data_IF_726045576303
#
_entry.id   IF_726045576303
#
_cell.length_a   1.000
_cell.length_b   1.000
_cell.length_c   1.000
_cell.angle_alpha   90.00
_cell.angle_beta   90.00
_cell.angle_gamma   90.00
#
_symmetry.space_group_name_H-M   'P 1'
#
loop_
_entity.id
_entity.type
_entity.pdbx_description
1 polymer ?
#
# COMPACT_ATOMS: atom_id res chain seq x y z
N UNK A 1 -17.04 -32.92 -18.24
CA UNK A 1 -16.60 -31.20 -18.61
C UNK A 1 -15.90 -30.36 -18.02
N UNK A 2 -14.87 -30.15 -17.76
CA UNK A 2 -14.07 -29.43 -16.81
C UNK A 2 -14.79 -27.94 -16.76
N UNK A 3 -15.48 -27.48 -15.86
CA UNK A 3 -16.17 -26.31 -15.41
C UNK A 3 -14.97 -25.35 -15.45
N UNK A 4 -14.83 -24.27 -15.65
CA UNK A 4 -14.24 -23.16 -16.06
C UNK A 4 -14.09 -21.94 -14.76
N UNK A 5 -13.68 -21.79 -14.17
CA UNK A 5 -13.71 -20.96 -12.84
C UNK A 5 -13.68 -19.50 -13.32
N UNK A 6 -14.33 -18.90 -13.83
CA UNK A 6 -14.22 -17.32 -13.83
C UNK A 6 -14.30 -16.47 -13.02
N UNK A 7 -12.86 -15.67 -12.25
CA UNK A 7 -13.05 -14.91 -11.11
C UNK A 7 -13.22 -13.70 -11.94
N UNK A 8 -14.74 -13.14 -10.98
CA UNK A 8 -14.87 -12.19 -11.50
C UNK A 8 -13.98 -11.47 -9.94
N UNK A 9 -13.77 -9.97 -10.04
CA UNK A 9 -12.72 -9.35 -9.69
C UNK A 9 -13.87 -7.81 -9.26
N UNK A 10 -14.32 -7.83 -8.39
CA UNK A 10 -15.39 -6.29 -7.92
C UNK A 10 -14.13 -5.74 -7.62
N UNK A 11 -13.65 -4.62 -8.39
CA UNK A 11 -12.68 -3.96 -7.61
C UNK A 11 -13.66 -2.43 -6.79
N UNK A 12 -13.86 -2.75 -5.93
CA UNK A 12 -13.88 -1.41 -5.19
C UNK A 12 -13.16 -0.33 -4.80
N UNK A 13 -13.61 0.91 -6.01
CA UNK A 13 -13.43 2.09 -5.92
C UNK A 13 -12.95 2.81 -4.42
N UNK A 14 -11.99 2.46 -3.97
CA UNK A 14 -11.36 3.08 -2.73
C UNK A 14 -9.99 3.21 -3.49
N UNK A 15 -9.81 4.52 -3.76
CA UNK A 15 -8.44 4.80 -3.95
C UNK A 15 -7.27 3.66 -4.03
N UNK A 16 -6.56 2.86 -4.72
CA UNK A 16 -5.41 2.24 -4.85
C UNK A 16 -4.55 3.28 -4.66
N UNK A 17 -3.36 2.34 -3.85
CA UNK A 17 -1.86 3.61 -3.97
C UNK A 17 -1.15 3.54 -5.32
N UNK A 18 -2.15 4.07 -6.15
CA UNK A 18 -0.70 4.71 -7.32
C UNK A 18 -0.14 5.43 -7.60
N UNK A 19 0.48 6.47 -6.04
CA UNK A 19 0.94 7.23 -5.51
C UNK A 19 2.82 6.72 -5.00
N UNK A 20 3.48 7.11 -4.76
CA UNK A 20 4.91 6.84 -4.19
C UNK A 20 5.28 7.92 -3.71
N UNK A 21 6.33 8.28 -2.97
CA UNK A 21 7.07 8.91 -2.90
C UNK A 21 8.16 9.24 -3.57
N UNK A 22 9.17 10.13 -3.89
CA UNK A 22 10.37 10.19 -4.69
C UNK A 22 11.02 11.01 -3.68
N UNK A 23 11.81 10.56 -3.25
CA UNK A 23 13.21 11.57 -2.57
C UNK A 23 13.72 11.98 -3.08
N UNK A 24 14.36 13.84 -2.97
CA UNK A 24 15.57 14.57 -3.71
C UNK A 24 15.79 15.34 -2.81
N UNK A 25 17.27 15.62 -3.37
CA UNK A 25 18.00 16.76 -2.86
C UNK A 25 17.69 17.89 -2.79
N UNK A 26 16.79 18.56 -2.10
CA UNK A 26 16.27 19.92 -2.35
C UNK A 26 15.53 21.09 -1.02
N UNK A 27 15.66 22.35 -1.93
CA UNK A 27 15.11 23.14 -0.40
C UNK A 27 13.60 24.17 -1.17
N UNK A 28 12.65 23.76 -0.82
CA UNK A 28 11.86 24.49 -1.22
C UNK A 28 11.98 26.11 -1.07
N UNK A 29 11.87 26.87 -1.94
CA UNK A 29 12.18 28.77 -2.33
C UNK A 29 11.55 29.58 -1.33
N UNK A 30 10.13 29.13 -0.96
CA UNK A 30 9.48 29.18 0.35
C UNK A 30 8.28 28.03 0.95
N UNK A 31 8.30 28.87 2.38
CA UNK A 31 7.08 28.17 3.15
C UNK A 31 6.09 28.58 3.11
N UNK A 32 6.18 29.82 2.63
CA UNK A 32 4.56 30.43 2.63
C UNK A 32 3.60 29.62 2.15
N UNK A 33 2.49 29.56 2.72
CA UNK A 33 1.28 28.48 2.77
C UNK A 33 1.61 27.33 2.52
N UNK A 34 2.54 26.80 3.09
CA UNK A 34 2.81 25.48 3.26
C UNK A 34 1.47 24.99 4.65
N UNK A 35 1.24 23.54 4.94
CA UNK A 35 0.68 23.29 5.86
C UNK A 35 2.09 22.99 6.85
N UNK A 36 2.31 23.41 8.16
CA UNK A 36 3.40 23.12 8.96
C UNK A 36 2.39 21.83 10.03
N UNK A 37 3.23 20.95 9.98
CA UNK A 37 2.89 19.56 11.04
C UNK A 37 3.21 19.70 12.71
N UNK A 38 4.41 20.70 12.69
CA UNK A 38 5.00 20.50 13.65
C UNK A 38 6.57 20.04 13.90
N UNK A 39 6.67 19.56 14.85
CA UNK A 39 8.20 17.90 15.01
C UNK A 39 7.45 16.75 14.92
N UNK A 40 7.74 16.08 13.25
CA UNK A 40 7.68 15.17 13.67
C UNK A 40 8.90 14.17 12.76
N UNK A 41 9.24 12.83 12.95
CA UNK A 41 10.17 12.35 12.17
C UNK A 41 9.95 12.58 10.20
N UNK A 42 11.06 12.56 9.67
CA UNK A 42 10.94 12.57 8.00
C UNK A 42 10.02 11.66 7.55
N UNK A 43 9.99 10.39 7.86
CA UNK A 43 9.13 9.46 7.40
C UNK A 43 7.51 9.64 7.71
N UNK A 44 7.53 10.27 9.03
CA UNK A 44 5.90 10.64 9.14
C UNK A 44 5.37 11.79 8.56
N UNK A 45 6.65 12.77 7.85
CA UNK A 45 6.16 13.77 6.98
C UNK A 45 5.36 13.80 5.74
N UNK A 46 6.42 12.49 5.50
CA UNK A 46 6.13 11.76 4.13
C UNK A 46 4.96 11.31 3.86
N UNK A 47 4.80 10.18 5.25
CA UNK A 47 3.73 9.53 4.94
C UNK A 47 2.47 10.84 5.41
N UNK A 48 2.25 11.67 6.28
CA UNK A 48 1.19 12.78 6.43
C UNK A 48 0.75 13.18 4.60
N UNK A 49 2.11 13.40 3.74
CA UNK A 49 1.79 13.70 2.90
C UNK A 49 0.80 12.79 1.64
N UNK A 50 1.61 11.88 1.63
CA UNK A 50 1.53 10.33 0.72
C UNK A 50 -0.30 9.82 1.26
N UNK A 51 -0.66 10.09 2.21
CA UNK A 51 -2.12 9.81 2.57
C UNK A 51 -2.86 10.96 2.64
N UNK A 52 -2.24 12.45 2.23
CA UNK A 52 -3.16 13.06 2.40
C UNK A 52 -3.45 13.39 0.64
N UNK A 53 -4.65 13.48 0.16
CA UNK A 53 -5.40 13.52 -0.87
C UNK A 53 -5.17 14.62 -1.94
N UNK A 54 -4.71 15.70 -1.20
CA UNK A 54 -4.30 17.16 -1.56
C UNK A 54 -2.35 17.66 -1.56
N UNK A 55 -1.79 16.72 -0.89
CA UNK A 55 -0.30 16.99 -0.59
C UNK A 55 0.67 16.55 -2.24
N UNK A 56 1.64 17.24 -2.28
CA UNK A 56 2.48 17.32 -3.79
C UNK A 56 3.76 16.63 -2.91
N UNK A 57 4.39 17.69 -2.38
CA UNK A 57 5.41 17.93 -1.78
C UNK A 57 5.37 17.80 -0.03
N UNK A 58 6.23 16.83 0.47
CA UNK A 58 7.05 17.20 1.94
C UNK A 58 8.39 17.47 1.81
N UNK A 59 8.28 17.99 2.63
CA UNK A 59 9.86 18.83 3.01
C UNK A 59 9.69 19.33 5.06
N UNK A 60 11.38 18.27 5.46
CA UNK A 60 11.54 18.71 6.93
C UNK A 60 12.72 19.78 6.90
N UNK A 61 12.37 20.42 7.76
CA UNK A 61 13.25 21.97 8.12
C UNK A 61 13.38 21.74 9.75
N UNK A 62 14.48 21.34 10.13
CA UNK A 62 14.97 21.85 12.03
C UNK A 62 13.79 20.93 12.64
N UNK A 63 13.21 19.93 11.89
CA UNK A 63 12.29 18.86 12.47
C UNK A 63 11.08 19.09 12.47
N UNK A 64 10.81 20.03 11.79
CA UNK A 64 9.47 20.44 11.56
C UNK A 64 8.80 20.07 9.82
N UNK A 65 7.97 19.89 9.89
CA UNK A 65 7.31 19.47 8.62
C UNK A 65 6.46 20.04 7.76
N UNK A 66 6.66 20.54 6.25
CA UNK A 66 5.90 21.16 5.89
C UNK A 66 5.19 20.21 4.74
N UNK A 67 3.96 20.29 4.49
CA UNK A 67 3.02 19.57 3.43
C UNK A 67 2.77 20.59 2.45
N UNK A 68 3.39 20.54 1.06
CA UNK A 68 2.88 21.70 0.08
C UNK A 68 1.51 21.25 -1.00
N UNK A 69 0.61 21.43 -1.21
CA UNK A 69 -0.77 21.58 -2.29
C UNK A 69 -0.07 22.44 -3.58
N UNK A 70 -1.24 22.20 -4.45
CA UNK A 70 -1.37 23.01 -5.90
C UNK A 70 -0.95 24.65 -5.49
N UNK A 71 -2.16 25.02 -4.42
CA UNK A 71 -1.79 26.40 -4.32
C UNK A 71 -0.68 27.00 -3.59
N UNK A 72 -0.14 26.14 -2.41
CA UNK A 72 0.93 26.66 -1.40
C UNK A 72 2.77 26.25 -2.29
N UNK A 73 2.29 25.86 -3.64
CA UNK A 73 3.95 25.30 -4.33
C UNK A 73 4.03 26.63 -4.60
N UNK A 74 6.09 26.87 -4.67
CA UNK A 74 7.13 27.00 -5.34
C UNK A 74 7.66 26.23 -5.62
N UNK A 75 9.32 26.90 -6.59
CA UNK A 75 10.12 25.99 -6.98
C UNK A 75 11.25 25.83 -5.94
N UNK A 76 11.30 24.79 -6.03
CA UNK A 76 12.63 23.53 -5.07
C UNK A 76 13.44 23.97 -5.79
N UNK A 77 14.56 24.41 -5.30
CA UNK A 77 16.54 24.37 -5.47
C UNK A 77 16.88 23.38 -5.62
N UNK A 78 17.42 22.31 -6.06
CA UNK A 78 17.95 21.11 -6.17
C UNK A 78 19.33 21.69 -4.74
N UNK A 79 19.46 20.89 -4.08
CA UNK A 79 20.66 21.32 -3.39
C UNK A 79 21.92 20.20 -3.27
N UNK A 80 22.83 20.27 -2.79
CA UNK A 80 24.02 19.34 -2.71
C UNK A 80 23.42 17.86 -1.74
N UNK A 81 23.77 16.74 -1.90
CA UNK A 81 23.78 15.73 -1.18
C UNK A 81 24.07 15.79 0.31
N UNK A 82 23.16 15.97 1.61
CA UNK A 82 23.13 15.65 2.51
C UNK A 82 22.57 17.14 3.67
N UNK A 83 22.15 17.85 2.36
CA UNK A 83 21.81 19.31 2.96
C UNK A 83 20.14 19.18 3.19
N UNK A 84 19.46 19.35 2.30
CA UNK A 84 18.19 19.25 2.14
C UNK A 84 17.14 18.09 1.78
N UNK A 85 16.14 17.33 2.57
CA UNK A 85 15.82 16.85 1.33
C UNK A 85 14.20 17.36 0.90
N UNK A 86 13.74 16.82 -0.04
CA UNK A 86 11.72 17.13 -0.12
C UNK A 86 11.48 15.44 -0.54
N UNK A 87 10.32 15.18 -0.71
CA UNK A 87 9.86 14.02 -1.44
C UNK A 87 8.35 14.54 -2.12
N UNK A 88 8.68 14.18 -3.37
CA UNK A 88 7.49 14.35 -4.37
C UNK A 88 6.32 13.23 -4.07
N UNK A 89 5.17 13.54 -4.45
CA UNK A 89 4.48 12.74 -4.66
C UNK A 89 4.08 12.15 -6.25
N UNK A 90 4.07 11.30 -6.14
CA UNK A 90 4.54 10.94 -7.68
C UNK A 90 3.38 9.51 -8.34
N UNK A 91 3.31 9.38 -9.07
CA UNK A 91 2.62 8.12 -10.11
C UNK A 91 3.70 7.04 -9.71
N UNK A 92 3.64 5.72 -9.98
CA UNK A 92 4.19 4.73 -9.14
C UNK A 92 5.11 4.35 -10.33
N UNK A 93 3.98 4.70 -12.06
CA UNK A 93 6.01 4.44 -12.77
C UNK A 93 5.74 5.57 -13.85
N UNK A 94 6.84 5.59 -14.40
CA UNK A 94 6.86 6.87 -15.57
C UNK A 94 6.25 6.50 -17.01
N UNK A 95 6.24 7.18 -17.56
CA UNK A 95 5.39 7.25 -19.51
C UNK A 95 5.21 6.07 -19.82
N UNK A 96 6.31 5.39 -19.11
CA UNK A 96 6.67 3.47 -19.89
C UNK A 96 5.78 3.19 -19.30
N UNK A 97 4.86 2.89 -18.19
CA UNK A 97 5.18 1.93 -16.84
C UNK A 97 5.93 1.08 -16.35
N UNK A 98 7.50 1.92 -16.52
CA UNK A 98 8.59 1.53 -15.75
C UNK A 98 8.56 2.25 -14.19
N UNK A 99 9.41 1.56 -13.57
CA UNK A 99 9.74 2.04 -12.08
C UNK A 99 11.06 3.16 -12.47
N UNK A 100 11.08 4.17 -11.65
CA UNK A 100 12.16 5.30 -11.55
C UNK A 100 13.28 4.59 -11.27
N UNK A 101 14.34 4.29 -12.16
CA UNK A 101 15.60 3.96 -11.91
C UNK A 101 16.75 4.96 -11.81
N UNK A 102 16.96 5.90 -12.21
CA UNK A 102 17.67 7.28 -12.16
C UNK A 102 16.26 7.92 -11.84
N UNK A 103 17.74 9.17 -11.46
CA UNK A 103 16.75 10.75 -10.96
C UNK A 103 15.78 10.95 -12.12
N UNK A 104 14.66 10.90 -12.13
CA UNK A 104 13.71 11.42 -12.90
C UNK A 104 13.73 12.89 -13.24
N UNK A 105 14.04 13.22 -14.80
CA UNK A 105 14.20 14.44 -15.39
C UNK A 105 12.90 14.90 -15.18
N UNK A 106 11.95 14.20 -15.07
CA UNK A 106 10.05 14.17 -14.99
C UNK A 106 9.28 13.49 -14.34
N UNK A 107 8.36 13.86 -13.39
CA UNK A 107 7.65 12.89 -12.55
C UNK A 107 6.22 13.47 -13.10
N UNK A 108 5.24 12.60 -13.17
CA UNK A 108 3.87 12.90 -13.24
C UNK A 108 3.14 12.62 -12.42
N UNK A 109 2.23 12.79 -11.39
CA UNK A 109 1.20 12.56 -10.81
C UNK A 109 -0.19 13.39 -10.48
N UNK A 110 -1.16 13.08 -9.97
CA UNK A 110 -2.41 13.14 -9.41
C UNK A 110 -3.13 13.59 -7.79
N UNK A 111 -3.78 14.96 -8.44
CA UNK A 111 -4.20 14.83 -6.69
C UNK A 111 -6.08 14.78 -6.73
N UNK A 112 -6.40 14.56 -5.96
CA UNK A 112 -8.44 14.58 -5.82
C UNK A 112 -9.08 15.83 -4.71
N UNK A 113 -9.16 16.60 -5.71
CA UNK A 113 -9.70 17.76 -4.74
C UNK A 113 -11.38 17.88 -4.52
N UNK A 114 -11.75 17.34 -3.39
CA UNK A 114 -12.80 17.38 -2.86
C UNK A 114 -12.86 18.42 -2.27
N UNK A 115 -14.09 19.78 -2.36
CA UNK A 115 -14.49 20.71 -2.23
C UNK A 115 -15.96 20.61 -1.39
N UNK A 116 -16.65 20.84 -0.28
CA UNK A 116 -17.60 20.70 0.05
C UNK A 116 -18.52 22.42 -0.46
N UNK A 117 -19.83 21.51 -1.21
CA UNK A 117 -20.57 22.16 -1.32
C UNK A 117 -20.64 23.22 -2.52
N UNK A 118 -20.05 23.67 -3.45
CA UNK A 118 -20.46 24.38 -5.06
C UNK A 118 -19.40 24.10 -6.12
N UNK A 119 -18.05 23.18 -5.51
CA UNK A 119 -17.33 22.96 -7.11
C UNK A 119 -17.49 21.46 -7.15
N UNK A 120 -17.21 20.96 -8.27
CA UNK A 120 -17.27 19.68 -8.64
C UNK A 120 -15.98 18.76 -8.04
N UNK A 121 -15.94 17.81 -7.83
CA UNK A 121 -15.08 17.11 -7.47
C UNK A 121 -13.92 17.38 -8.83
N UNK A 122 -12.60 17.40 -8.56
CA UNK A 122 -11.86 17.62 -9.60
C UNK A 122 -10.59 17.18 -9.69
N UNK A 123 -9.95 16.37 -10.54
CA UNK A 123 -8.33 15.89 -10.31
C UNK A 123 -7.77 16.77 -10.78
N UNK A 124 -6.18 17.35 -10.62
CA UNK A 124 -5.55 18.07 -10.99
C UNK A 124 -4.43 17.01 -11.24
N UNK A 125 -4.01 17.10 -12.52
CA UNK A 125 -2.73 16.35 -12.97
C UNK A 125 -1.50 17.49 -12.39
N UNK A 126 -0.67 17.12 -12.94
CA UNK A 126 0.77 17.40 -12.46
C UNK A 126 1.99 16.56 -13.63
N UNK A 127 2.88 17.86 -13.29
CA UNK A 127 4.41 17.20 -13.78
C UNK A 127 5.40 17.71 -13.08
N UNK A 128 6.13 17.30 -12.50
CA UNK A 128 7.30 18.03 -11.68
C UNK A 128 8.58 17.60 -12.60
N UNK A 129 9.33 18.92 -13.48
CA UNK A 129 10.53 18.58 -13.99
C UNK A 129 11.59 19.69 -13.87
N UNK A 130 12.64 18.77 -13.84
CA UNK A 130 14.06 19.46 -13.63
C UNK A 130 14.60 20.63 -14.53
N UNK A 131 14.50 21.48 -14.79
CA UNK A 131 15.07 22.68 -15.11
C UNK A 131 16.56 23.33 -14.63
N UNK A 132 17.40 23.44 -15.17
CA UNK A 132 19.14 23.34 -14.53
C UNK A 132 18.78 23.56 -13.22
N UNK A 133 18.99 24.08 -12.32
CA UNK A 133 19.33 23.78 -10.79
C UNK A 133 17.82 23.58 -10.08
N UNK A 134 16.62 23.36 -10.81
CA UNK A 134 15.06 23.49 -9.95
C UNK A 134 14.61 22.91 -10.38
N UNK A 135 13.58 22.42 -9.94
CA UNK A 135 12.42 21.49 -9.66
C UNK A 135 11.27 22.34 -9.83
N UNK A 136 10.10 22.25 -11.28
CA UNK A 136 9.36 23.12 -11.42
C UNK A 136 7.92 22.45 -11.66
N UNK A 137 6.97 22.60 -10.55
CA UNK A 137 5.41 21.65 -10.84
C UNK A 137 4.77 22.43 -12.01
N UNK A 138 4.78 21.80 -12.89
CA UNK A 138 3.12 22.36 -13.57
C UNK A 138 2.10 21.37 -13.86
N UNK A 139 0.55 22.13 -13.65
CA UNK A 139 -0.71 21.57 -13.72
C UNK A 139 -0.93 21.95 -14.74
N UNK A 140 -2.13 20.80 -14.44
CA UNK A 140 -3.14 20.97 -16.10
C UNK A 140 -4.04 20.06 -15.64
N UNK A 141 -4.94 21.02 -15.62
CA UNK A 141 -6.94 20.98 -15.13
C UNK A 141 -7.59 20.30 -16.20
N UNK A 142 -7.89 19.40 -15.60
CA UNK A 142 -8.90 18.34 -16.51
C UNK A 142 -10.37 18.47 -16.00
N UNK A 143 -10.71 19.41 -16.63
CA UNK A 143 -12.18 19.48 -16.50
C UNK A 143 -13.00 18.48 -17.07
N UNK A 144 -13.50 17.46 -16.04
CA UNK A 144 -14.60 16.72 -16.29
C UNK A 144 -15.66 17.05 -16.03
N UNK A 145 -16.21 17.56 -17.22
CA UNK A 145 -17.71 17.69 -17.47
C UNK A 145 -18.95 16.71 -17.27
N UNK A 146 -19.11 16.20 -15.81
CA UNK A 146 -20.14 15.36 -15.94
C UNK A 146 -21.84 15.64 -16.28
N UNK A 147 -22.19 15.65 -17.87
CA UNK A 147 -23.00 15.72 -18.19
C UNK A 147 -24.18 14.68 -17.44
N UNK A 148 -25.51 14.93 -16.52
CA UNK A 148 -25.87 14.08 -16.02
C UNK A 148 -27.11 14.12 -17.15
N UNK A 149 -26.61 13.46 -18.07
CA UNK A 149 -28.03 13.22 -18.99
C UNK A 149 -28.92 12.27 -18.46
N UNK A 150 -30.06 12.29 -18.33
CA UNK A 150 -30.92 11.27 -18.12
C UNK A 150 -31.23 10.86 -19.36
N UNK A 151 -31.72 9.64 -19.75
CA UNK A 151 -31.56 8.16 -20.49
C UNK A 151 -32.67 8.69 -21.22
N UNK A 152 -32.49 8.37 -22.59
CA UNK A 152 -33.11 7.46 -23.69
C UNK A 152 -32.73 7.35 -25.02
N UNK A 153 -32.53 6.06 -25.50
CA UNK A 153 -32.88 5.78 -26.72
C UNK A 153 -31.42 4.90 -27.46
N UNK A 154 -31.32 3.70 -27.69
CA UNK A 154 -30.97 2.59 -28.50
C UNK A 154 -30.59 2.89 -29.94
N UNK A 155 -29.43 3.40 -30.79
CA UNK A 155 -29.55 3.03 -32.03
C UNK A 155 -27.93 2.42 -32.51
N UNK A 156 -27.73 1.44 -33.56
CA UNK A 156 -27.16 0.93 -34.21
C UNK A 156 -26.51 1.56 -34.83
N UNK A 157 -24.56 1.66 -35.42
CA UNK A 157 -24.02 1.41 -36.42
C UNK A 157 -23.33 2.80 -35.86
N UNK A 158 -21.89 2.78 -36.20
CA UNK A 158 -20.96 2.36 -37.05
C UNK A 158 -19.10 2.27 -36.64
N UNK A 159 -18.81 0.98 -37.13
CA UNK A 159 -17.31 1.34 -38.14
C UNK A 159 -16.01 2.16 -37.54
N UNK A 160 -15.15 1.49 -36.93
CA UNK A 160 -13.54 1.97 -37.45
C UNK A 160 -13.42 3.01 -38.06
N UNK A 161 -12.15 3.18 -37.34
CA UNK A 161 -10.88 4.00 -38.21
C UNK A 161 -10.01 4.91 -37.09
N UNK A 162 -8.81 5.21 -36.87
CA UNK A 162 -7.51 5.42 -37.47
C UNK A 162 -6.48 5.65 -35.95
N UNK A 163 -5.87 4.65 -36.48
CA UNK A 163 -3.97 4.71 -36.24
C UNK A 163 -3.23 5.63 -37.15
N UNK A 164 -2.75 6.66 -36.77
CA UNK A 164 -1.92 7.41 -37.95
C UNK A 164 -0.34 7.71 -36.92
N UNK A 165 0.35 6.69 -37.27
CA UNK A 165 2.10 7.03 -37.11
C UNK A 165 2.60 8.26 -37.48
N UNK A 166 3.84 9.32 -36.63
CA UNK A 166 5.23 9.70 -37.19
C UNK A 166 5.78 9.70 -36.25
N UNK A 167 7.39 9.07 -35.80
CA UNK A 167 8.05 9.26 -36.91
C UNK A 167 9.55 9.55 -36.22
N UNK A 168 10.32 9.22 -36.07
CA UNK A 168 11.99 8.93 -35.88
C UNK A 168 12.91 9.94 -36.86
N UNK A 169 13.93 10.97 -36.22
CA UNK A 169 15.27 10.73 -35.60
C UNK A 169 15.95 11.64 -35.23
N UNK A 170 17.03 11.35 -34.37
CA UNK A 170 18.54 12.08 -34.46
C UNK A 170 18.79 12.04 -33.31
N UNK A 171 20.25 11.74 -33.56
CA UNK A 171 21.38 11.01 -32.55
C UNK A 171 22.75 12.02 -31.69
N UNK A 172 23.52 11.63 -31.03
CA UNK A 172 24.33 12.02 -30.67
C UNK A 172 25.16 13.52 -30.28
N UNK A 173 25.82 13.14 -29.29
CA UNK A 173 26.74 12.93 -27.90
C UNK A 173 26.92 14.31 -27.14
N UNK A 174 28.34 14.46 -26.15
CA UNK A 174 29.28 13.05 -25.88
C UNK A 174 29.60 12.51 -24.42
N UNK A 175 29.66 10.96 -24.39
CA UNK A 175 30.27 10.71 -23.03
C UNK A 175 31.22 11.66 -22.20
N UNK A 176 31.04 11.90 -20.86
CA UNK A 176 31.71 11.97 -19.81
C UNK A 176 31.71 11.30 -18.39
N UNK A 177 33.18 11.46 -18.15
CA UNK A 177 33.27 10.61 -17.14
C UNK A 177 32.62 11.22 -15.59
N UNK A 178 31.33 10.52 -15.04
CA UNK A 178 30.85 11.48 -13.89
C UNK A 178 30.31 10.24 -13.19
N UNK A 179 31.84 9.82 -12.39
CA UNK A 179 31.54 8.73 -11.17
C UNK A 179 30.86 9.24 -9.81
N UNK A 180 30.19 10.81 -9.72
CA UNK A 180 29.73 11.01 -8.59
C UNK A 180 28.31 11.66 -8.93
N UNK A 181 27.79 11.51 -9.41
CA UNK A 181 26.36 11.88 -9.63
C UNK A 181 25.12 11.22 -9.52
N UNK A 182 25.38 9.83 -8.87
CA UNK A 182 23.51 8.79 -8.80
C UNK A 182 23.99 8.05 -7.41
N UNK A 183 24.03 8.82 -6.30
CA UNK A 183 23.20 8.54 -5.50
C UNK A 183 22.33 9.38 -4.72
N UNK A 184 20.81 8.61 -5.73
CA UNK A 184 19.50 9.12 -5.02
C UNK A 184 19.56 7.90 -4.02
N UNK A 185 18.74 8.56 -2.66
CA UNK A 185 18.63 7.32 -2.04
C UNK A 185 16.88 7.43 -2.50
N UNK A 186 16.90 6.01 -2.95
CA UNK A 186 16.31 5.20 -4.43
C UNK A 186 14.81 4.30 -2.80
N UNK A 187 14.44 4.77 -2.00
CA UNK A 187 13.68 3.97 -1.48
C UNK A 187 12.49 4.39 -2.48
N UNK A 188 12.23 3.50 -3.32
CA UNK A 188 10.87 3.11 -3.65
C UNK A 188 10.18 2.45 -3.11
N UNK A 189 9.58 3.65 -2.45
CA UNK A 189 8.15 3.28 -0.93
C UNK A 189 7.32 2.77 -2.15
N UNK A 190 7.45 1.86 -2.41
CA UNK A 190 6.06 1.25 -3.87
C UNK A 190 5.93 -0.16 -3.34
N UNK A 191 4.28 0.38 -3.22
CA UNK A 191 3.81 -1.33 -3.26
C UNK A 191 2.90 -1.56 -4.81
N UNK A 192 3.29 -2.58 -5.24
CA UNK A 192 2.56 -2.69 -6.48
C UNK A 192 0.71 -2.58 -6.61
N UNK A 193 0.87 -2.25 -7.72
CA UNK A 193 -0.67 -2.04 -8.07
C UNK A 193 -1.69 -3.01 -7.44
N UNK A 194 -3.17 -2.65 -6.57
CA UNK A 194 -3.67 -3.48 -6.03
C UNK A 194 -3.28 -3.90 -5.07
N UNK A 195 -2.14 -3.86 -4.69
CA UNK A 195 -2.20 -3.58 -2.96
C UNK A 195 -1.74 -2.67 -1.98
N UNK A 196 -1.81 -2.78 -0.57
CA UNK A 196 -1.95 -1.81 0.13
C UNK A 196 -0.76 -1.01 0.68
N UNK A 197 -0.24 -0.29 1.16
CA UNK A 197 0.80 0.28 1.72
C UNK A 197 0.10 0.65 3.41
N UNK A 198 0.77 -0.45 4.01
CA UNK A 198 0.91 -0.19 5.89
C UNK A 198 2.15 0.66 5.85
N UNK A 199 2.14 1.50 6.27
CA UNK A 199 3.73 2.67 6.96
C UNK A 199 3.47 2.25 8.35
N UNK A 200 4.79 1.90 8.80
CA UNK A 200 5.31 1.63 10.22
C UNK A 200 5.85 2.30 10.99
N UNK A 201 6.64 2.37 12.06
CA UNK A 201 7.09 3.56 12.80
C UNK A 201 8.36 3.26 13.15
N UNK A 202 8.47 2.23 12.40
CA UNK A 202 10.55 1.94 11.90
C UNK A 202 10.63 2.54 10.53
N UNK A 203 9.45 3.07 10.10
CA UNK A 203 9.84 3.72 8.73
C UNK A 203 9.59 2.71 7.41
N UNK A 204 9.81 1.45 7.85
CA UNK A 204 9.44 0.18 7.05
C UNK A 204 7.95 0.39 6.45
N UNK A 205 7.91 -0.23 5.41
CA UNK A 205 6.57 -0.80 4.53
C UNK A 205 5.72 -1.46 4.41
N UNK A 206 4.66 -2.11 4.60
CA UNK A 206 4.66 -3.48 4.21
C UNK A 206 3.37 -3.52 2.94
N UNK A 207 3.57 -3.65 1.66
CA UNK A 207 2.60 -3.95 0.90
C UNK A 207 1.43 -5.40 1.24
N UNK A 208 0.66 -4.94 1.60
CA UNK A 208 -1.20 -5.94 2.10
C UNK A 208 -1.29 -6.48 0.73
N UNK A 209 -1.99 -7.78 0.20
CA UNK A 209 -2.80 -7.68 -0.43
C UNK A 209 -4.05 -8.94 0.58
N UNK A 210 -5.29 -8.66 -0.18
CA UNK A 210 -5.87 -9.70 0.71
C UNK A 210 -6.82 -10.54 -0.73
N UNK A 211 -7.02 -12.02 0.17
CA UNK A 211 -7.70 -12.59 -0.91
C UNK A 211 -9.16 -13.57 0.12
N UNK A 212 -10.02 -13.21 -0.59
CA UNK A 212 -11.51 -13.42 -0.04
C UNK A 212 -12.00 -14.67 -0.84
N UNK A 213 -13.14 -15.44 -0.32
CA UNK A 213 -14.31 -16.18 -0.74
C UNK A 213 -15.18 -15.47 -1.27
N UNK A 214 -15.33 -15.60 -2.66
CA UNK A 214 -16.58 -14.56 -3.68
C UNK A 214 -17.94 -15.34 -3.64
N UNK A 215 -18.06 -17.08 -3.38
CA UNK A 215 -19.12 -17.49 -3.27
C UNK A 215 -18.68 -18.61 -2.38
N UNK A 216 -19.54 -18.73 -1.40
CA UNK A 216 -19.81 -20.03 -0.12
C UNK A 216 -19.06 -19.63 1.15
N UNK A 217 -18.77 -20.09 2.32
CA UNK A 217 -18.14 -20.00 3.67
C UNK A 217 -16.44 -20.23 2.77
N UNK A 218 -15.78 -19.34 3.19
CA UNK A 218 -14.31 -19.23 3.12
C UNK A 218 -13.45 -20.53 3.67
N UNK A 219 -13.01 -21.94 3.10
CA UNK A 219 -12.33 -22.23 3.81
C UNK A 219 -10.66 -22.76 3.27
N UNK A 220 -10.38 -21.59 3.66
CA UNK A 220 -8.80 -21.51 3.22
C UNK A 220 -7.74 -22.34 4.60
N UNK A 221 -7.36 -23.38 4.16
CA UNK A 221 -6.70 -23.94 5.33
C UNK A 221 -5.09 -23.28 5.05
N UNK A 222 -4.47 -23.59 6.01
CA UNK A 222 -3.24 -22.70 5.93
C UNK A 222 -1.95 -22.83 4.91
N UNK A 223 -1.91 -23.80 3.91
CA UNK A 223 -1.49 -24.39 2.70
C UNK A 223 -1.99 -24.02 1.74
N UNK A 224 -3.34 -23.78 1.84
CA UNK A 224 -4.26 -23.24 0.84
C UNK A 224 -3.59 -21.81 0.49
N UNK A 225 -3.96 -21.06 1.69
CA UNK A 225 -3.43 -19.43 2.05
C UNK A 225 -2.46 -19.45 2.08
N UNK A 226 -1.43 -20.11 1.55
CA UNK A 226 0.01 -19.52 2.03
C UNK A 226 0.00 -19.80 -0.03
N UNK A 227 0.17 -20.43 -0.54
CA UNK A 227 0.40 -20.92 -2.02
C UNK A 227 -0.95 -19.89 -2.45
N UNK A 228 -1.69 -19.24 -2.06
CA UNK A 228 -2.45 -18.70 -2.95
C UNK A 228 -2.15 -17.25 -2.55
N UNK A 229 -1.14 -17.12 -1.43
CA UNK A 229 -0.77 -15.36 -1.09
C UNK A 229 0.43 -15.75 -2.20
N UNK A 230 1.12 -16.46 -2.29
CA UNK A 230 2.33 -16.34 -2.89
C UNK A 230 1.76 -16.54 -5.04
N UNK A 231 1.05 -17.36 -5.01
CA UNK A 231 0.98 -17.59 -6.49
C UNK A 231 -0.01 -16.25 -7.33
N UNK A 232 -0.93 -15.38 -6.44
CA UNK A 232 -1.90 -14.41 -6.50
C UNK A 232 -1.22 -13.19 -6.33
N UNK A 233 -0.25 -12.75 -5.21
CA UNK A 233 0.23 -11.77 -5.59
C UNK A 233 1.41 -11.64 -5.23
N UNK A 234 2.63 -12.71 -5.05
CA UNK A 234 3.92 -12.92 -5.42
C UNK A 234 4.40 -12.55 -3.65
N UNK A 235 3.49 -12.61 -3.02
CA UNK A 235 3.75 -11.97 -1.47
C UNK A 235 3.61 -13.75 -0.78
N UNK A 236 3.90 -14.19 0.36
CA UNK A 236 3.92 -15.00 1.75
C UNK A 236 2.52 -14.19 2.54
N UNK A 237 2.03 -15.38 3.60
CA UNK A 237 1.02 -15.13 4.40
C UNK A 237 1.85 -13.95 5.12
N UNK A 238 0.92 -12.94 5.63
CA UNK A 238 1.26 -12.03 6.47
C UNK A 238 1.59 -12.14 7.80
N UNK A 239 2.70 -11.88 8.21
CA UNK A 239 3.10 -11.30 9.78
C UNK A 239 2.29 -10.50 10.11
N UNK A 240 2.53 -10.71 11.56
CA UNK A 240 2.02 -9.09 12.40
C UNK A 240 2.94 -8.40 13.11
N UNK A 241 3.86 -7.31 12.69
CA UNK A 241 5.27 -7.26 13.09
C UNK A 241 5.04 -5.80 13.69
N UNK A 242 4.06 -4.83 13.71
CA UNK A 242 3.65 -3.95 14.37
C UNK A 242 2.12 -3.32 14.32
N UNK A 243 1.97 -2.51 15.33
CA UNK A 243 0.52 -2.12 15.45
C UNK A 243 -0.52 -1.65 14.92
N UNK A 244 0.35 -0.95 13.28
CA UNK A 244 -0.17 -0.96 12.45
C UNK A 244 -0.49 -1.30 11.46
N UNK A 245 0.00 -2.94 11.44
CA UNK A 245 -0.61 -3.78 10.94
C UNK A 245 -1.87 -4.11 11.50
N UNK A 246 -1.58 -4.48 12.40
CA UNK A 246 -3.23 -4.73 13.15
C UNK A 246 -4.20 -4.45 13.05
N UNK A 247 -3.87 -2.62 12.91
CA UNK A 247 -5.48 -1.75 12.81
C UNK A 247 -5.84 -2.18 11.27
N UNK A 248 -4.73 -2.09 10.38
CA UNK A 248 -5.23 -2.04 9.10
C UNK A 248 -5.64 -3.14 8.94
N UNK A 249 -5.39 -4.30 9.14
CA UNK A 249 -6.47 -6.09 9.12
C UNK A 249 -7.90 -5.77 10.36
N UNK A 250 -7.73 -4.99 11.34
CA UNK A 250 -8.86 -4.68 11.59
C UNK A 250 -9.58 -3.65 10.77
N UNK A 251 -9.36 -2.39 10.44
CA UNK A 251 -10.23 -1.72 9.32
C UNK A 251 -11.15 -2.43 8.21
N UNK A 252 -9.99 -3.00 7.47
CA UNK A 252 -10.70 -3.80 6.72
C UNK A 252 -11.82 -5.43 6.76
N UNK A 253 -11.38 -5.95 8.58
CA UNK A 253 -12.47 -6.77 8.84
C UNK A 253 -13.81 -6.01 9.40
N UNK A 254 -13.80 -4.44 9.98
CA UNK A 254 -14.49 -3.73 10.18
C UNK A 254 -15.42 -3.72 9.16
N UNK A 255 -15.19 -3.21 8.09
CA UNK A 255 -15.75 -3.23 6.46
C UNK A 255 -15.91 -4.35 6.13
N UNK A 256 -15.78 -5.69 6.55
CA UNK A 256 -16.84 -6.60 5.97
C UNK A 256 -17.87 -6.94 7.34
N UNK A 257 -17.55 -6.74 8.20
CA UNK A 257 -19.12 -6.91 9.30
C UNK A 257 -20.12 -6.54 9.00
N UNK A 258 -20.47 -5.66 7.92
CA UNK A 258 -21.75 -5.61 7.72
C UNK A 258 -22.50 -6.58 6.85
N UNK A 259 -21.66 -7.25 6.20
CA UNK A 259 -21.95 -8.12 5.06
C UNK A 259 -22.89 -9.52 5.59
N UNK A 260 -24.36 -9.20 5.21
CA UNK A 260 -24.96 -10.41 5.84
C UNK A 260 -24.71 -11.92 6.28
N UNK A 261 -24.51 -12.66 6.88
CA UNK A 261 -23.96 -13.93 7.09
C UNK A 261 -22.55 -13.97 7.83
N UNK A 262 -21.56 -12.73 7.79
CA UNK A 262 -20.42 -13.21 8.24
C UNK A 262 -20.06 -12.24 9.86
N UNK A 263 -21.34 -13.00 10.99
CA UNK A 263 -21.25 -12.79 12.26
C UNK A 263 -19.64 -12.84 12.75
N UNK A 264 -19.20 -14.11 12.35
CA UNK A 264 -17.94 -14.13 13.28
C UNK A 264 -17.41 -14.95 12.23
N UNK A 265 -16.15 -14.87 12.18
CA UNK A 265 -15.18 -16.06 10.74
C UNK A 265 -13.43 -15.51 11.72
N UNK A 266 -12.62 -16.75 10.43
CA UNK A 266 -11.60 -16.34 10.88
C UNK A 266 -10.56 -15.70 9.83
N UNK A 267 -9.43 -14.87 10.44
CA UNK A 267 -8.77 -14.69 9.24
C UNK A 267 -7.34 -15.11 9.09
N UNK A 268 -6.88 -16.03 8.10
CA UNK A 268 -5.34 -16.45 8.01
C UNK A 268 -4.24 -15.31 7.94
N UNK A 269 -3.59 -15.75 8.42
CA UNK A 269 -2.47 -15.13 8.90
C UNK A 269 -1.15 -16.22 9.04
N UNK A 270 0.58 -15.52 9.01
CA UNK A 270 1.32 -16.28 9.21
C UNK A 270 1.65 -16.46 10.81
N UNK A 271 2.42 -17.95 10.82
CA UNK A 271 2.81 -18.39 12.11
C UNK A 271 2.07 -19.92 11.61
N UNK A 272 2.78 -21.28 12.24
CA UNK A 272 2.57 -22.28 12.49
C UNK A 272 3.37 -22.67 13.71
N UNK A 273 3.05 -23.27 14.98
CA UNK A 273 4.03 -23.93 16.12
C UNK A 273 4.79 -24.94 15.34
N UNK A 274 6.17 -24.71 15.81
CA UNK A 274 6.95 -25.47 15.84
C UNK A 274 6.74 -27.32 16.10
N UNK A 275 7.81 -28.24 15.59
CA UNK A 275 7.32 -29.64 15.82
C UNK A 275 7.28 -29.42 17.44
N UNK A 276 8.44 -29.02 17.99
CA UNK A 276 8.45 -29.38 19.46
C UNK A 276 7.39 -28.73 20.55
N UNK A 277 7.11 -27.18 19.57
CA UNK A 277 5.75 -26.83 20.57
C UNK A 277 4.64 -27.28 20.25
N UNK A 278 4.22 -27.83 19.28
CA UNK A 278 3.18 -28.68 18.68
C UNK A 278 3.18 -30.17 20.29
N UNK A 279 4.25 -29.82 20.88
CA UNK A 279 3.63 -31.05 22.20
C UNK A 279 3.82 -30.53 23.16
N UNK A 280 4.57 -29.61 23.76
CA UNK A 280 4.82 -28.70 25.14
C UNK A 280 4.09 -26.73 24.99
N UNK A 281 3.45 -26.48 24.33
CA UNK A 281 2.48 -25.02 24.16
C UNK A 281 3.09 -24.06 25.07
N UNK A 282 2.89 -24.80 25.99
CA UNK A 282 2.67 -23.57 27.27
C UNK A 282 4.16 -23.54 28.05
N UNK A 283 5.54 -24.36 27.47
CA UNK A 283 6.48 -23.54 28.20
C UNK A 283 6.76 -22.15 27.39
N UNK A 284 7.82 -21.10 28.38
CA UNK A 284 7.66 -20.02 27.81
C UNK A 284 8.75 -19.97 26.60
N UNK A 285 9.69 -20.88 26.03
CA UNK A 285 10.06 -20.76 24.82
C UNK A 285 8.64 -20.66 23.53
N UNK A 286 7.57 -21.47 23.96
CA UNK A 286 6.47 -22.08 22.85
C UNK A 286 6.03 -20.89 23.11
N UNK A 287 5.57 -19.96 23.87
CA UNK A 287 4.81 -18.99 24.22
C UNK A 287 5.36 -17.60 23.32
N UNK A 288 6.73 -17.85 22.73
CA UNK A 288 7.46 -16.80 22.40
C UNK A 288 7.17 -16.52 21.10
N UNK A 289 7.86 -15.77 20.01
CA UNK A 289 7.99 -15.84 18.39
C UNK A 289 8.58 -16.84 18.29
N UNK A 290 9.69 -17.23 18.98
CA UNK A 290 10.53 -18.75 18.56
C UNK A 290 9.49 -20.10 18.52
N UNK A 291 8.63 -19.95 19.33
CA UNK A 291 7.79 -21.23 19.31
C UNK A 291 6.63 -21.46 18.05
N UNK A 292 6.72 -20.71 17.02
CA UNK A 292 6.48 -20.53 15.53
C UNK A 292 7.54 -20.33 14.45
N UNK A 293 6.92 -21.02 13.39
CA UNK A 293 7.72 -20.65 12.12
C UNK A 293 6.74 -20.02 11.69
N UNK A 294 7.35 -19.17 10.36
CA UNK A 294 6.98 -18.08 9.79
C UNK A 294 7.52 -18.01 8.21
N UNK A 295 6.47 -18.33 7.16
CA UNK A 295 6.91 -18.39 5.81
C UNK A 295 7.27 -16.35 5.58
N UNK A 296 6.73 -15.21 5.88
CA UNK A 296 7.46 -14.41 5.30
C UNK A 296 8.31 -13.72 6.36
N UNK A 297 8.47 -12.70 6.33
CA UNK A 297 10.01 -11.87 7.13
C UNK A 297 9.61 -12.67 9.11
N UNK A 298 10.31 -12.49 9.65
CA UNK A 298 9.87 -12.78 10.78
C UNK A 298 9.51 -11.90 11.57
N UNK A 299 8.76 -12.34 12.50
CA UNK A 299 7.57 -11.27 13.63
C UNK A 299 9.04 -11.68 14.93
N UNK A 300 9.03 -10.26 15.09
CA UNK A 300 10.50 -10.21 15.72
C UNK A 300 9.54 -9.89 17.45
N UNK A 301 8.12 -9.62 17.88
CA UNK A 301 7.94 -9.78 18.83
C UNK A 301 6.11 -10.16 19.09
N UNK A 302 5.70 -9.89 20.13
CA UNK A 302 4.28 -10.69 19.66
C UNK A 302 3.29 -9.38 20.84
N UNK A 303 4.25 -8.08 20.76
CA UNK A 303 3.87 -6.97 21.90
C UNK A 303 2.49 -6.32 20.70
N UNK A 304 2.37 -6.60 19.46
CA UNK A 304 1.09 -6.15 18.71
C UNK A 304 -0.16 -7.32 18.79
N UNK A 305 0.02 -8.30 19.42
CA UNK A 305 -0.93 -9.20 18.89
C UNK A 305 -1.90 -9.23 20.72
N UNK A 306 -3.25 -8.82 20.20
CA UNK A 306 -4.36 -8.83 21.05
C UNK A 306 -4.90 -9.95 21.30
N UNK A 307 -4.23 -10.79 21.94
CA UNK A 307 -4.24 -12.49 22.07
C UNK A 307 -6.19 -12.76 22.86
N UNK A 308 -6.75 -13.39 21.75
CA UNK A 308 -8.16 -14.21 22.85
C UNK A 308 -8.07 -14.65 23.91
N UNK A 309 -6.73 -15.12 24.42
CA UNK A 309 -6.37 -15.34 25.65
C UNK A 309 -4.84 -15.56 25.75
N UNK A 310 -3.75 -16.39 25.19
CA UNK A 310 -2.59 -16.12 24.82
C UNK A 310 -2.01 -16.73 23.73
N UNK A 311 -0.66 -16.62 23.34
CA UNK A 311 0.03 -17.38 22.44
C UNK A 311 0.12 -19.42 22.48
N UNK A 312 -0.08 -19.47 23.77
CA UNK A 312 -0.41 -21.11 24.83
C UNK A 312 -1.36 -21.49 24.09
N UNK A 313 -2.45 -20.77 24.16
CA UNK A 313 -4.04 -21.10 23.26
C UNK A 313 -4.08 -22.05 22.45
N UNK A 314 -4.36 -23.64 22.99
CA UNK A 314 -4.77 -24.51 22.16
C UNK A 314 -5.98 -25.32 22.46
N UNK A 315 -7.01 -25.00 21.72
CA UNK A 315 -8.15 -25.69 21.83
C UNK A 315 -7.98 -27.07 21.68
N UNK A 316 -7.47 -28.03 20.59
CA UNK A 316 -7.45 -29.48 20.02
C UNK A 316 -6.04 -29.82 20.19
N UNK A 317 -6.26 -31.16 20.07
CA UNK A 317 -4.38 -31.05 19.36
C UNK A 317 -4.75 -31.39 17.81
N UNK A 318 -3.50 -30.68 17.27
CA UNK A 318 -3.48 -30.09 15.52
C UNK A 318 -3.87 -28.39 15.44
N UNK A 319 -4.22 -28.04 16.83
CA UNK A 319 -4.56 -26.57 16.32
C UNK A 319 -3.56 -25.86 16.73
N UNK A 320 -2.43 -25.35 15.49
CA UNK A 320 -1.45 -25.29 15.89
C UNK A 320 -0.70 -23.94 15.34
N UNK A 321 -2.03 -23.45 13.84
CA UNK A 321 -1.97 -22.17 13.20
C UNK A 321 -2.72 -20.78 13.49
N UNK A 322 -1.90 -19.87 13.61
CA UNK A 322 -2.23 -18.32 14.19
C UNK A 322 -3.42 -18.14 13.09
N UNK A 323 -4.33 -17.44 13.87
CA UNK A 323 -5.39 -16.87 13.19
C UNK A 323 -5.95 -15.64 13.90
N UNK A 324 -6.23 -14.69 12.89
CA UNK A 324 -7.14 -13.65 13.02
C UNK A 324 -8.84 -14.09 13.92
N UNK A 325 -9.20 -13.79 14.73
CA UNK A 325 -10.68 -13.64 15.32
C UNK A 325 -11.60 -12.54 15.28
N UNK A 326 -12.10 -12.92 14.05
CA UNK A 326 -12.91 -11.79 13.67
C UNK A 326 -14.72 -11.98 14.44
N UNK A 327 -15.32 -11.33 15.45
CA UNK A 327 -16.43 -10.92 15.64
C UNK A 327 -16.96 -9.63 16.01
N UNK A 328 -18.72 -10.01 15.59
CA UNK A 328 -19.10 -8.63 15.25
C UNK A 328 -19.05 -7.64 16.63
N UNK A 329 -19.06 -8.18 17.59
CA UNK A 329 -18.93 -7.37 18.77
C UNK A 329 -17.47 -7.25 19.44
N UNK A 330 -16.76 -8.17 18.76
CA UNK A 330 -15.65 -7.44 19.90
C UNK A 330 -14.74 -6.73 18.69
N UNK A 331 -13.20 -6.60 19.40
CA UNK A 331 -12.09 -6.12 19.03
C UNK A 331 -11.30 -7.34 17.73
N UNK A 332 -10.50 -6.94 16.66
CA UNK A 332 -9.90 -8.19 16.01
C UNK A 332 -8.82 -8.36 17.13
N UNK A 333 -8.77 -9.65 17.37
CA UNK A 333 -8.11 -10.60 18.31
C UNK A 333 -7.23 -11.65 17.54
N UNK A 334 -6.11 -11.98 18.17
CA UNK A 334 -5.31 -13.27 17.80
C UNK A 334 -5.72 -14.57 18.51
N UNK A 335 -5.23 -15.53 17.64
CA UNK A 335 -5.37 -16.97 18.31
C UNK A 335 -4.78 -18.24 17.73
N UNK A 336 -4.51 -19.47 18.58
CA UNK A 336 -4.08 -20.77 17.97
C UNK A 336 -5.24 -21.64 17.73
N UNK A 337 -5.25 -21.45 15.98
CA UNK A 337 -7.04 -22.80 16.05
C UNK A 337 -6.38 -23.86 14.60
N UNK A 338 -6.89 -24.59 14.22
CA UNK A 338 -7.00 -25.71 13.34
C UNK A 338 -5.99 -25.17 11.95
N UNK A 339 -4.75 -25.74 11.32
CA UNK A 339 -4.21 -25.39 10.16
C UNK A 339 -4.74 -25.92 9.20
N UNK A 340 -6.15 -26.89 9.60
CA UNK A 340 -6.69 -27.23 8.17
C UNK A 340 -8.35 -26.82 8.52
N UNK A 341 -9.07 -27.30 7.77
CA UNK A 341 -10.69 -27.15 7.58
C UNK A 341 -11.19 -26.70 8.69
N UNK A 342 -10.72 -27.88 9.27
CA UNK A 342 -11.50 -28.20 10.98
C UNK A 342 -11.39 -27.08 12.04
N UNK A 343 -11.64 -26.32 12.21
CA UNK A 343 -12.18 -25.08 12.16
C UNK A 343 -13.50 -24.58 12.85
N UNK A 344 -13.87 -24.19 14.29
CA UNK A 344 -15.55 -23.63 14.48
C UNK A 344 -15.31 -22.55 13.78
N UNK A 345 -14.97 -21.77 13.14
CA UNK A 345 -15.79 -21.10 12.38
C UNK A 345 -14.65 -20.87 11.11
N UNK A 346 -15.51 -20.55 10.02
CA UNK A 346 -14.84 -20.83 8.66
C UNK A 346 -14.03 -19.48 8.42
N UNK A 347 -12.82 -19.69 7.43
CA UNK A 347 -11.70 -18.81 6.82
C UNK A 347 -12.27 -17.80 5.70
N UNK A 348 -12.67 -16.34 5.94
CA UNK A 348 -13.12 -15.68 4.96
C UNK A 348 -12.20 -14.67 4.02
N UNK A 349 -10.90 -14.50 4.92
CA UNK A 349 -9.88 -13.40 4.73
C UNK A 349 -8.80 -14.37 4.59
N UNK A 350 -7.59 -14.19 3.73
CA UNK A 350 -6.20 -14.36 3.89
C UNK A 350 -5.48 -13.45 3.94
N UNK A 351 -4.84 -12.45 4.84
CA UNK A 351 -3.92 -11.67 4.48
C UNK A 351 -2.61 -11.99 3.78
N UNK A 352 -2.04 -11.23 3.02
CA UNK A 352 -0.85 -12.03 2.48
C UNK A 352 0.02 -10.04 2.32
N UNK A 353 1.57 -10.44 2.51
CA UNK A 353 2.13 -9.32 2.80
C UNK A 353 3.40 -9.46 2.46
N UNK A 354 4.54 -8.28 2.07
CA UNK A 354 5.72 -8.03 1.80
C UNK A 354 6.12 -6.82 2.09
N UNK A 355 7.39 -6.34 2.67
CA UNK A 355 8.34 -5.64 2.29
C UNK A 355 7.89 -4.62 0.73
N UNK A 356 7.70 -3.46 1.10
CA UNK A 356 7.37 -2.39 -0.05
C UNK A 356 8.84 -2.62 -0.51
N UNK A 357 9.09 -2.36 -2.16
CA UNK A 357 10.28 -2.80 -3.03
C UNK A 357 11.82 -1.60 -2.59
N UNK A 358 12.67 -2.25 -2.39
CA UNK A 358 13.98 -1.33 -1.15
C UNK A 358 14.64 -1.03 -2.37
#
# INVERSE_FOLDING_TARGET
>A
MKSLLTLFLVFDFLTSGTHVMIEVWGKPNSLKNAKNLGNITWNSCMMACHGSEVCIIAHLRSQACYLYNEVAMGTVNRTKPQNMVVAFKANATNANGECFDVEPIEISGAIFHYKNTSENPKWIHYTISLSGNQWKVVYRLKTISISMKSELSVSSRDVVKNVKSIGQLATFGPRSNDRDKRRIYKNNYSCSDGTWAVFRSDSSIACYTKLYAVQGPGDFNYTYSKTGCEQQSGSPLAGLHYKEDMSYMNSLVEALKPVKGLDSFYSRIDGIRTTACQKTPTTEYCMSVKGFNFVGQPVKSFDSYNWVTNSSSREKSGYDCLVLVSDKKKPLRVDVKSCTKNSPLTVQLVFCSKPAFT
#
